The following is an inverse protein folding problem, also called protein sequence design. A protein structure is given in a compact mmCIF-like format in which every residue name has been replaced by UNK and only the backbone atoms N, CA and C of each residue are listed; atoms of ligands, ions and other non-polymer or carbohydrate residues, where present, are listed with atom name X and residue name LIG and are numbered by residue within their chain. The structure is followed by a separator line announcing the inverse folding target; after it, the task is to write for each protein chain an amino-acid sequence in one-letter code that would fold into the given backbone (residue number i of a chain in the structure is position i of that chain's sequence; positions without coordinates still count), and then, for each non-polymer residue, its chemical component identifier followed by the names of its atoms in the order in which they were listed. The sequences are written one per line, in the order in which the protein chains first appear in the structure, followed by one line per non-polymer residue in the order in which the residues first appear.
data_IF_445048716402
#
_entry.id   IF_445048716402
#
_cell.length_a   1.000
_cell.length_b   1.000
_cell.length_c   1.000
_cell.angle_alpha   90.00
_cell.angle_beta   90.00
_cell.angle_gamma   90.00
#
_symmetry.space_group_name_H-M   'P 1'
#
loop_
_entity.id
_entity.type
_entity.pdbx_description
1 polymer ?
#
# COMPACT_ATOMS: atom_id res chain seq x y z
N UNK A 1 16.35 -14.57 -15.69
CA UNK A 1 15.70 -14.69 -14.81
C UNK A 1 14.48 -14.51 -14.96
N UNK A 2 13.46 -14.99 -14.93
CA UNK A 2 11.65 -14.58 -15.37
C UNK A 2 11.36 -14.11 -14.14
N UNK A 3 10.63 -13.02 -14.30
CA UNK A 3 9.84 -12.11 -13.56
C UNK A 3 8.40 -12.91 -13.18
N UNK A 4 8.36 -13.01 -11.67
CA UNK A 4 6.95 -13.77 -11.49
C UNK A 4 5.94 -12.12 -11.23
N UNK A 5 4.72 -12.20 -12.37
CA UNK A 5 4.00 -10.82 -12.10
C UNK A 5 3.03 -11.80 -11.49
N UNK A 6 1.76 -11.31 -10.30
CA UNK A 6 0.46 -12.02 -9.90
C UNK A 6 -0.29 -10.43 -9.25
N UNK A 7 -1.37 -10.77 -10.37
CA UNK A 7 -2.55 -9.40 -10.47
C UNK A 7 -3.59 -10.19 -9.91
N UNK A 8 -3.86 -9.48 -8.68
CA UNK A 8 -5.16 -10.55 -8.26
C UNK A 8 -6.62 -9.20 -8.08
N UNK A 9 -7.36 -9.67 -9.43
CA UNK A 9 -8.97 -8.54 -9.66
C UNK A 9 -9.88 -9.31 -9.31
N UNK A 10 -10.49 -8.29 -8.53
CA UNK A 10 -11.79 -9.11 -8.07
C UNK A 10 -13.20 -9.10 -9.10
N UNK A 11 -13.57 -10.49 -9.40
CA UNK A 11 -14.70 -10.18 -10.63
C UNK A 11 -15.42 -9.61 -9.69
N UNK A 12 -16.47 -9.02 -10.43
CA UNK A 12 -17.82 -8.72 -10.02
C UNK A 12 -18.96 -9.25 -9.95
N UNK A 13 -19.91 -9.99 -9.53
CA UNK A 13 -20.33 -8.92 -7.99
C UNK A 13 -19.70 -10.01 -7.11
N UNK A 14 -19.83 -9.76 -6.02
CA UNK A 14 -19.67 -9.66 -4.70
C UNK A 14 -19.85 -11.19 -4.61
N UNK A 15 -19.23 -12.41 -4.56
CA UNK A 15 -18.90 -13.37 -3.87
C UNK A 15 -18.26 -13.00 -3.05
N UNK A 16 -18.80 -12.99 -1.41
CA UNK A 16 -18.01 -13.10 -0.37
C UNK A 16 -16.96 -14.39 -0.15
N UNK A 17 -15.67 -13.93 -0.44
CA UNK A 17 -14.54 -14.42 0.08
C UNK A 17 -14.83 -14.72 1.66
N UNK A 18 -15.32 -15.77 2.04
CA UNK A 18 -15.53 -15.75 3.61
C UNK A 18 -14.09 -16.34 4.23
N UNK A 19 -13.18 -15.36 4.64
CA UNK A 19 -12.25 -15.49 5.07
C UNK A 19 -12.05 -15.88 6.56
N UNK A 20 -12.49 -16.92 6.83
CA UNK A 20 -12.91 -17.21 8.25
C UNK A 20 -12.74 -18.72 8.11
N UNK A 21 -12.62 -19.40 7.17
CA UNK A 21 -11.79 -20.58 6.46
C UNK A 21 -10.60 -20.80 6.54
N UNK A 22 -9.63 -21.65 7.14
CA UNK A 22 -8.44 -21.87 6.48
C UNK A 22 -8.04 -23.00 5.05
N UNK A 23 -9.12 -22.41 4.04
CA UNK A 23 -8.93 -22.87 3.02
C UNK A 23 -7.45 -22.63 2.56
N UNK A 24 -6.86 -24.79 2.13
CA UNK A 24 -6.05 -24.52 1.35
C UNK A 24 -5.50 -23.41 -0.43
N UNK A 25 -6.30 -23.04 -0.46
CA UNK A 25 -6.43 -21.85 -1.53
C UNK A 25 -5.71 -20.60 -0.95
N UNK A 26 -5.77 -20.09 0.35
CA UNK A 26 -5.17 -19.27 0.61
C UNK A 26 -3.81 -19.25 1.21
N UNK A 27 -3.49 -20.19 1.54
CA UNK A 27 -1.98 -20.97 2.06
C UNK A 27 -1.52 -21.12 0.53
N UNK A 28 -1.80 -21.78 -0.15
CA UNK A 28 -1.52 -21.43 -1.69
C UNK A 28 -1.13 -20.06 -2.33
N UNK A 29 -2.21 -19.71 -2.04
CA UNK A 29 -1.96 -18.46 -3.05
C UNK A 29 -0.93 -17.25 -1.87
N UNK A 30 -0.90 -17.44 -0.62
CA UNK A 30 0.12 -16.51 0.46
C UNK A 30 1.83 -17.37 -0.19
N UNK A 31 1.61 -18.64 -0.49
CA UNK A 31 2.87 -19.55 -0.77
C UNK A 31 3.22 -18.82 -2.62
N UNK A 32 2.17 -18.74 -3.14
CA UNK A 32 2.77 -17.87 -4.40
C UNK A 32 3.11 -16.43 -4.13
N UNK A 33 2.65 -15.30 -3.50
CA UNK A 33 3.42 -14.23 -3.40
C UNK A 33 4.29 -14.70 -3.19
N UNK A 34 5.11 -15.51 -1.74
CA UNK A 34 6.26 -15.23 -1.89
C UNK A 34 7.74 -15.59 -2.66
N UNK A 35 7.23 -15.89 -4.09
CA UNK A 35 8.17 -15.57 -5.43
C UNK A 35 7.72 -14.58 -6.13
N UNK A 36 6.66 -13.98 -5.80
CA UNK A 36 6.05 -13.21 -6.79
C UNK A 36 7.40 -11.65 -6.72
N UNK A 37 7.97 -11.23 -7.64
CA UNK A 37 8.59 -9.86 -7.71
C UNK A 37 7.67 -8.70 -7.91
N UNK A 38 6.36 -8.93 -8.59
CA UNK A 38 5.44 -7.84 -8.69
C UNK A 38 4.06 -8.53 -8.30
N UNK A 39 3.56 -7.26 -7.24
CA UNK A 39 2.43 -7.62 -6.37
C UNK A 39 0.99 -6.51 -6.52
N UNK A 40 -0.02 -6.68 -7.71
CA UNK A 40 -1.17 -5.45 -7.75
C UNK A 40 -2.48 -6.12 -6.95
N UNK A 41 -3.04 -5.49 -6.25
CA UNK A 41 -4.17 -5.54 -5.28
C UNK A 41 -5.04 -4.38 -5.09
N UNK A 42 -6.34 -4.71 -5.73
CA UNK A 42 -7.42 -4.34 -5.49
C UNK A 42 -7.32 -3.41 -3.72
N UNK A 43 -8.45 -2.80 -3.54
CA UNK A 43 -8.77 -2.30 -1.62
C UNK A 43 -9.19 -3.21 -1.51
N UNK A 44 -10.41 -4.61 -2.18
CA UNK A 44 -10.91 -5.60 -1.24
C UNK A 44 -9.99 -6.78 -1.29
N UNK A 45 -8.83 -6.80 -1.87
CA UNK A 45 -7.87 -8.33 -2.37
C UNK A 45 -6.66 -7.67 -0.63
N UNK A 46 -6.53 -6.42 -1.09
CA UNK A 46 -5.25 -6.18 0.13
C UNK A 46 -6.00 -6.27 1.40
N UNK A 47 -7.40 -5.80 1.93
CA UNK A 47 -7.97 -6.33 3.32
C UNK A 47 -7.81 -7.84 3.49
N UNK A 48 -8.26 -8.11 2.63
CA UNK A 48 -7.94 -9.82 2.43
C UNK A 48 -6.42 -10.41 3.32
N UNK A 49 -5.88 -10.19 2.37
CA UNK A 49 -4.07 -10.39 2.35
C UNK A 49 -3.67 -10.36 3.65
N UNK A 50 -3.54 -8.67 3.84
CA UNK A 50 -2.98 -7.82 4.97
C UNK A 50 -3.93 -8.56 6.10
N UNK A 51 -4.93 -9.16 6.38
CA UNK A 51 -5.57 -10.27 7.35
C UNK A 51 -4.72 -10.82 7.81
N UNK A 52 -4.81 -11.98 6.93
CA UNK A 52 -3.34 -13.09 6.78
C UNK A 52 -2.52 -12.69 7.01
N UNK A 53 -1.46 -11.99 6.35
CA UNK A 53 -0.21 -11.31 7.10
C UNK A 53 -0.23 -10.60 8.33
N UNK A 54 -1.06 -10.43 9.04
CA UNK A 54 -0.96 -10.41 10.18
C UNK A 54 -1.02 -11.55 11.24
N UNK A 55 -1.73 -12.45 11.01
CA UNK A 55 -2.33 -13.64 11.74
C UNK A 55 -0.95 -14.69 11.82
N UNK A 56 0.00 -14.32 10.84
CA UNK A 56 1.45 -15.25 10.24
C UNK A 56 2.60 -13.96 10.46
N UNK A 57 3.41 -14.18 11.69
CA UNK A 57 4.40 -14.20 11.59
C UNK A 57 5.67 -14.16 11.46
N UNK A 58 5.71 -15.20 10.94
CA UNK A 58 6.73 -16.02 9.88
C UNK A 58 6.90 -15.96 8.25
N UNK A 59 5.69 -15.45 7.70
CA UNK A 59 5.59 -14.81 6.75
C UNK A 59 6.71 -13.92 5.97
N UNK A 60 6.94 -14.25 5.04
CA UNK A 60 8.15 -12.78 4.15
C UNK A 60 7.89 -12.66 2.83
N UNK A 61 7.57 -11.83 2.47
CA UNK A 61 7.58 -11.17 1.11
C UNK A 61 8.85 -10.89 0.47
N UNK A 62 10.07 -11.34 0.59
CA UNK A 62 11.35 -11.07 0.25
C UNK A 62 11.30 -10.75 -1.26
N UNK A 63 11.38 -12.02 -1.87
CA UNK A 63 11.26 -11.59 -3.09
C UNK A 63 10.04 -10.14 -4.05
N UNK A 64 9.38 -9.43 -3.52
CA UNK A 64 8.90 -8.68 -4.13
C UNK A 64 9.57 -7.50 -4.05
N UNK A 65 9.76 -7.14 -5.31
CA UNK A 65 10.29 -5.60 -5.56
C UNK A 65 9.48 -4.45 -5.80
N UNK A 66 8.03 -4.97 -6.09
CA UNK A 66 7.03 -3.85 -6.86
C UNK A 66 6.08 -4.45 -6.21
N UNK A 67 5.04 -3.33 -5.18
CA UNK A 67 4.13 -3.37 -4.90
C UNK A 67 2.80 -2.21 -5.41
N UNK A 68 2.46 -2.34 -5.91
CA UNK A 68 0.75 -1.73 -6.39
C UNK A 68 -0.54 -1.72 -5.61
N UNK A 69 -0.80 -0.86 -4.62
CA UNK A 69 -2.27 -1.09 -3.82
C UNK A 69 -2.98 -0.04 -4.45
N UNK A 70 -3.98 -0.54 -4.60
CA UNK A 70 -5.35 0.05 -5.39
C UNK A 70 -6.24 0.50 -4.36
N UNK A 71 -5.69 1.82 -3.40
CA UNK A 71 -6.65 1.31 -1.39
C UNK A 71 -6.55 2.81 -1.29
N UNK A 72 -6.84 3.46 -0.29
CA UNK A 72 -6.34 4.96 0.15
C UNK A 72 -6.04 4.37 1.75
N UNK A 73 -5.33 5.50 2.21
CA UNK A 73 -4.50 5.50 3.64
C UNK A 73 -5.46 6.07 4.41
N UNK A 74 -6.86 5.82 4.69
CA UNK A 74 -7.73 5.95 5.46
C UNK A 74 -7.42 4.44 6.97
N UNK A 75 -7.34 5.54 7.66
CA UNK A 75 -7.91 4.72 9.27
C UNK A 75 -7.42 2.80 9.16
N UNK A 76 -8.67 2.43 8.49
CA UNK A 76 -8.37 1.03 8.79
C UNK A 76 -7.78 0.71 7.81
N UNK A 77 -7.30 1.10 6.50
CA UNK A 77 -6.52 0.65 4.95
C UNK A 77 -4.84 0.98 5.91
N UNK A 78 -4.78 2.04 6.85
CA UNK A 78 -3.51 1.77 6.93
C UNK A 78 -2.54 0.90 7.82
N UNK A 79 -3.21 0.26 8.79
CA UNK A 79 -2.66 -1.22 8.98
C UNK A 79 -2.55 -2.16 8.37
N UNK A 80 -3.38 -2.44 6.72
CA UNK A 80 -3.46 -2.80 5.63
C UNK A 80 -2.00 -2.61 5.32
N UNK A 81 -1.46 -1.42 4.82
CA UNK A 81 -0.47 -0.99 4.09
C UNK A 81 0.98 -1.55 4.73
N UNK A 82 0.81 -0.86 6.08
CA UNK A 82 1.52 -1.24 7.30
C UNK A 82 2.34 -2.84 7.14
N UNK A 83 1.16 -3.70 7.33
CA UNK A 83 1.21 -4.83 7.23
C UNK A 83 1.80 -5.49 6.09
N UNK A 84 1.44 -5.31 4.96
CA UNK A 84 3.09 -5.06 3.82
C UNK A 84 3.81 -4.62 3.71
N UNK A 85 3.78 -3.39 3.86
CA UNK A 85 5.45 -2.63 4.45
C UNK A 85 6.19 -3.70 5.35
N UNK A 86 6.31 -4.11 6.11
CA UNK A 86 6.44 -5.35 7.42
C UNK A 86 7.34 -6.16 6.83
N UNK A 87 6.79 -6.70 5.67
CA UNK A 87 6.82 -8.22 4.75
C UNK A 87 7.39 -7.91 3.71
N UNK A 88 8.11 -6.94 3.24
CA UNK A 88 8.47 -6.42 1.96
C UNK A 88 9.74 -5.83 2.74
N UNK A 89 11.04 -6.34 2.59
CA UNK A 89 12.09 -5.77 3.01
C UNK A 89 12.82 -5.44 1.94
N UNK A 90 12.68 -6.05 0.58
CA UNK A 90 13.49 -5.98 -0.85
C UNK A 90 12.30 -4.86 -1.44
N UNK A 91 11.98 -3.87 -0.76
CA UNK A 91 10.41 -3.32 -1.45
C UNK A 91 11.75 -2.48 -2.60
N UNK A 92 10.87 -1.97 -3.62
CA UNK A 92 12.35 -0.72 -4.37
C UNK A 92 10.81 0.09 -4.69
N UNK A 93 9.67 -0.40 -5.33
CA UNK A 93 8.62 0.52 -5.34
C UNK A 93 7.44 0.29 -5.06
N UNK A 94 6.69 1.44 -4.69
CA UNK A 94 5.85 1.45 -4.15
C UNK A 94 4.93 2.52 -4.71
N UNK A 95 3.40 1.86 -5.13
CA UNK A 95 2.16 2.31 -5.62
C UNK A 95 1.33 2.33 -4.77
N UNK A 96 0.52 3.47 -4.29
CA UNK A 96 -0.60 3.58 -3.79
C UNK A 96 -1.73 4.43 -4.59
N UNK A 97 -2.59 3.88 -4.63
CA UNK A 97 -3.53 4.45 -5.85
C UNK A 97 -4.76 4.43 -5.30
N UNK A 98 -5.30 5.57 -4.83
CA UNK A 98 -6.73 5.56 -4.47
C UNK A 98 -7.59 5.71 -5.88
N UNK A 99 -8.65 5.01 -5.74
CA UNK A 99 -10.03 5.41 -6.49
C UNK A 99 -10.84 6.66 -6.13
N UNK A 100 -10.72 7.15 -7.45
CA UNK A 100 -11.73 8.83 -7.26
C UNK A 100 -12.77 7.92 -6.62
N UNK A 101 -13.49 6.95 -6.72
CA UNK A 101 -14.98 6.92 -6.78
C UNK A 101 -14.54 6.01 -4.94
N UNK A 102 -13.51 6.45 -4.50
CA UNK A 102 -13.56 5.93 -2.76
C UNK A 102 -13.33 7.47 -2.39
N UNK A 103 -13.65 8.28 -2.99
CA UNK A 103 -13.35 9.91 -1.98
C UNK A 103 -15.24 9.56 -1.48
N UNK A 104 -15.38 8.98 -0.06
CA UNK A 104 -16.18 9.23 1.04
C UNK A 104 -16.48 10.48 1.51
N UNK A 105 -17.72 11.31 0.28
CA UNK A 105 -18.36 12.01 1.44
C UNK A 105 -19.15 11.84 2.75
N UNK A 106 -18.85 12.50 3.28
CA UNK A 106 -19.85 12.22 4.95
C UNK A 106 -19.46 11.66 6.17
N UNK A 107 -18.23 11.51 6.30
CA UNK A 107 -17.80 11.26 7.50
C UNK A 107 -17.56 12.25 8.13
N UNK A 108 -18.30 13.06 9.23
CA UNK A 108 -18.20 13.83 10.21
C UNK A 108 -17.68 13.34 11.62
N UNK A 109 -16.76 12.15 11.00
CA UNK A 109 -16.02 11.63 12.40
C UNK A 109 -14.87 12.48 12.19
N UNK A 110 -13.97 12.94 13.78
CA UNK A 110 -13.00 13.35 13.95
C UNK A 110 -12.28 12.53 12.91
N UNK A 111 -11.26 12.91 12.39
CA UNK A 111 -10.78 12.08 11.62
C UNK A 111 -9.48 11.58 12.40
N UNK A 112 -9.43 10.59 12.99
CA UNK A 112 -8.61 9.37 13.62
C UNK A 112 -7.66 9.56 12.84
N UNK A 113 -6.79 10.64 12.66
CA UNK A 113 -5.04 10.23 11.82
C UNK A 113 -3.90 9.25 12.69
N UNK A 114 -3.73 8.49 12.09
CA UNK A 114 -2.97 7.53 12.62
C UNK A 114 -1.61 8.26 12.85
N UNK A 115 -0.60 8.36 14.73
CA UNK A 115 -0.14 8.84 15.28
C UNK A 115 1.08 8.55 14.23
N UNK A 116 1.84 9.43 13.82
CA UNK A 116 3.29 9.73 13.39
C UNK A 116 4.34 8.75 14.07
N UNK A 117 4.21 7.99 15.16
CA UNK A 117 5.08 7.14 15.72
C UNK A 117 4.84 5.58 15.55
N UNK A 118 3.29 5.70 14.43
CA UNK A 118 2.91 3.90 14.31
C UNK A 118 3.98 4.40 12.32
N UNK A 119 3.89 5.20 11.67
CA UNK A 119 5.26 5.18 10.36
C UNK A 119 6.40 5.18 11.20
N UNK A 120 6.79 5.90 12.19
CA UNK A 120 7.91 5.81 12.77
C UNK A 120 8.34 4.41 12.96
N UNK A 121 7.50 3.71 13.82
CA UNK A 121 7.72 2.36 14.45
C UNK A 121 8.17 1.05 12.87
N UNK A 122 7.48 1.59 11.22
CA UNK A 122 7.74 0.59 10.47
C UNK A 122 9.28 1.34 9.56
N UNK A 123 9.86 2.13 10.27
CA UNK A 123 10.73 2.22 9.38
C UNK A 123 12.05 1.34 9.17
N UNK A 124 12.24 0.61 10.15
CA UNK A 124 13.11 -0.16 10.15
C UNK A 124 13.36 -1.43 9.05
N UNK A 125 12.25 -1.25 8.50
CA UNK A 125 11.67 -2.65 7.81
C UNK A 125 12.10 -2.68 6.35
N UNK A 126 11.73 -1.20 5.86
CA UNK A 126 11.42 -1.30 4.12
C UNK A 126 12.18 0.00 3.79
N UNK A 127 12.62 0.85 4.28
CA UNK A 127 12.90 2.20 4.09
C UNK A 127 14.77 1.90 3.38
N UNK A 128 15.30 1.44 2.94
CA UNK A 128 16.86 0.78 3.15
C UNK A 128 16.63 0.73 1.60
N UNK A 129 15.53 -0.05 0.83
CA UNK A 129 15.75 -0.05 -0.62
C UNK A 129 14.72 0.18 -1.21
N UNK A 130 14.03 0.97 -1.18
CA UNK A 130 12.87 1.50 -1.69
C UNK A 130 13.77 3.17 -2.12
N UNK A 131 12.90 2.63 -3.79
CA UNK A 131 13.44 3.96 -4.54
C UNK A 131 12.82 5.18 -4.91
N UNK A 132 11.51 4.32 -5.44
CA UNK A 132 10.16 4.93 -6.06
C UNK A 132 9.17 4.68 -5.44
N UNK A 133 8.41 5.68 -5.32
CA UNK A 133 6.91 5.56 -4.82
C UNK A 133 6.26 6.70 -5.60
N UNK A 134 5.25 6.53 -5.68
CA UNK A 134 3.74 7.23 -6.18
C UNK A 134 2.26 6.91 -5.11
N UNK A 135 2.23 8.12 -4.78
CA UNK A 135 1.01 8.03 -4.12
C UNK A 135 -0.15 9.03 -4.30
N UNK A 136 -1.19 9.04 -4.69
CA UNK A 136 -2.30 9.88 -4.74
C UNK A 136 -3.17 10.12 -3.78
N UNK A 137 -3.32 11.22 -2.86
CA UNK A 137 -3.67 11.57 -1.91
C UNK A 137 -4.93 12.79 -2.66
N UNK A 138 -6.20 12.60 -1.89
CA UNK A 138 -7.23 13.18 -2.16
C UNK A 138 -8.37 13.77 -1.18
N UNK A 139 -8.26 14.96 -0.87
CA UNK A 139 -9.27 15.66 0.23
C UNK A 139 -7.88 16.27 1.07
N UNK A 140 -8.24 16.05 2.24
CA UNK A 140 -7.62 16.82 3.27
C UNK A 140 -6.95 15.48 4.34
N UNK A 141 -6.80 14.50 3.54
CA UNK A 141 -6.40 13.01 4.00
C UNK A 141 -4.91 13.25 5.31
N UNK A 142 -4.82 13.74 6.29
CA UNK A 142 -4.19 13.93 7.11
C UNK A 142 -2.70 12.53 7.35
N UNK A 143 -3.40 11.27 7.11
CA UNK A 143 -2.82 10.18 7.00
C UNK A 143 -1.48 9.96 5.69
N UNK A 144 -2.40 10.84 4.75
CA UNK A 144 -1.42 10.59 3.59
C UNK A 144 0.15 11.73 3.69
N UNK A 145 -0.34 12.28 4.10
CA UNK A 145 0.75 13.41 4.74
C UNK A 145 1.79 13.03 5.61
N UNK A 146 1.37 12.55 6.99
CA UNK A 146 2.28 11.77 7.65
C UNK A 146 3.41 10.62 7.00
N UNK A 147 2.54 9.34 6.02
CA UNK A 147 3.45 8.83 5.49
C UNK A 147 4.22 9.33 4.94
N UNK A 148 4.16 10.24 3.79
CA UNK A 148 4.79 11.16 2.96
C UNK A 148 6.13 11.76 3.35
N UNK A 149 5.56 12.58 4.75
CA UNK A 149 6.53 12.64 5.75
C UNK A 149 7.74 11.83 6.13
N UNK A 150 6.88 10.86 6.64
CA UNK A 150 7.98 9.45 7.40
C UNK A 150 9.04 8.74 5.86
N UNK A 151 8.47 8.99 4.81
CA UNK A 151 9.49 8.61 3.75
C UNK A 151 10.58 9.49 2.99
N UNK A 152 9.87 10.77 3.36
CA UNK A 152 11.41 12.21 3.01
C UNK A 152 12.33 11.79 3.79
N UNK A 153 11.70 11.53 5.79
CA UNK A 153 12.50 12.00 6.37
C UNK A 153 13.69 10.46 6.40
N UNK A 154 13.20 9.00 5.84
CA UNK A 154 13.63 8.16 6.44
C UNK A 154 14.39 7.23 4.87
N UNK A 155 13.50 7.56 3.96
CA UNK A 155 13.97 6.71 2.78
C UNK A 155 15.53 7.38 2.05
N UNK A 156 16.16 6.81 2.55
CA UNK A 156 17.90 7.10 1.91
C UNK A 156 17.97 7.18 0.59
N UNK A 157 17.00 5.73 -0.08
CA UNK A 157 17.59 5.49 -1.50
C UNK A 157 16.58 6.12 -2.71
N UNK A 158 15.25 6.87 -1.66
CA UNK A 158 14.30 7.63 -2.47
C UNK A 158 14.75 8.08 -3.77
N UNK A 159 14.68 8.34 -5.11
CA UNK A 159 15.07 8.58 -6.12
C UNK A 159 13.76 9.21 -6.63
N UNK A 160 12.93 8.67 -6.77
CA UNK A 160 11.56 9.69 -7.34
C UNK A 160 10.18 9.26 -5.92
N UNK A 161 9.76 10.72 -5.92
CA UNK A 161 8.43 10.40 -5.61
C UNK A 161 7.84 11.56 -6.04
N UNK A 162 6.36 10.51 -6.68
CA UNK A 162 5.75 10.93 -7.41
C UNK A 162 3.81 11.44 -6.43
N UNK A 163 3.29 12.38 -6.06
CA UNK A 163 2.34 12.63 -5.57
C UNK A 163 1.16 13.52 -6.57
N UNK A 164 0.31 12.24 -6.77
CA UNK A 164 -0.91 12.86 -7.62
C UNK A 164 -1.72 13.11 -6.70
N UNK A 165 -2.31 14.77 -6.83
CA UNK A 165 -3.53 14.97 -6.36
C UNK A 165 -4.48 15.54 -7.38
N UNK A 166 -5.82 15.69 -6.66
CA UNK A 166 -6.90 16.54 -7.20
C UNK A 166 -7.06 17.37 -6.24
N UNK A 167 -7.46 18.53 -6.56
CA UNK A 167 -8.15 19.45 -6.26
C UNK A 167 -9.63 19.40 -6.30
N UNK A 168 -10.63 19.27 -5.65
CA UNK A 168 -12.33 19.12 -5.93
C UNK A 168 -12.32 19.78 -6.94
N UNK A 169 -12.84 19.76 -7.79
CA UNK A 169 -13.98 20.22 -8.82
C UNK A 169 -13.45 20.26 -10.33
N UNK A 170 -12.28 20.07 -10.54
CA UNK A 170 -11.55 19.81 -12.24
C UNK A 170 -10.56 18.32 -12.45
N UNK A 171 -11.22 17.68 -12.89
CA UNK A 171 -10.61 16.26 -13.25
C UNK A 171 -9.41 16.00 -13.74
N UNK A 172 -8.18 16.82 -12.85
CA UNK A 172 -7.08 16.69 -13.31
C UNK A 172 -5.84 16.81 -12.62
N UNK A 173 -5.54 14.94 -12.32
CA UNK A 173 -4.77 14.86 -11.95
C UNK A 173 -3.25 15.22 -11.82
N UNK A 174 -2.72 16.43 -11.28
CA UNK A 174 -1.22 16.94 -11.46
C UNK A 174 -0.62 15.87 -10.17
N UNK A 175 0.28 15.55 -11.31
CA UNK A 175 1.39 14.94 -10.42
C UNK A 175 2.79 15.73 -10.43
N UNK A 176 3.24 16.27 -8.79
CA UNK A 176 4.24 16.78 -8.39
C UNK A 176 5.12 15.34 -8.44
N UNK A 177 6.26 15.48 -9.23
CA UNK A 177 7.31 14.70 -9.18
C UNK A 177 8.81 15.22 -9.16
N UNK A 178 9.05 14.98 -7.70
CA UNK A 178 10.66 15.20 -7.43
C UNK A 178 11.56 14.31 -7.93
N UNK A 179 12.41 14.36 -8.62
CA UNK A 179 13.61 13.77 -8.70
C UNK A 179 14.85 13.70 -7.46
N UNK A 180 15.09 13.28 -6.41
CA UNK A 180 15.78 13.64 -5.35
C UNK A 180 16.72 13.46 -6.19
N UNK A 181 17.70 15.03 -6.13
CA UNK A 181 19.32 14.75 -6.44
C UNK A 181 19.80 14.64 -4.98
N UNK A 182 20.28 13.43 -4.91
CA UNK A 182 21.41 13.17 -3.28
C UNK A 182 22.86 13.51 -4.16
#
# INVERSE_FOLDING_TARGET
MQATFITIQPHYPYSQLNVNDNNDATIRLLQSLNHAKVLHLCSLSTKIIAKQLRGDLSMSLSNLENLNLYTSLFKNEVKEIGSFILRTPDLRTLFLIQSIKDTQPNSTVASDIVSSEYWESLNHVFIHQLKMVKVSVFGSGGNNFLFLKCLVKHVKLLKELTILYSLGGVQTAQGIRQKLKK
#
